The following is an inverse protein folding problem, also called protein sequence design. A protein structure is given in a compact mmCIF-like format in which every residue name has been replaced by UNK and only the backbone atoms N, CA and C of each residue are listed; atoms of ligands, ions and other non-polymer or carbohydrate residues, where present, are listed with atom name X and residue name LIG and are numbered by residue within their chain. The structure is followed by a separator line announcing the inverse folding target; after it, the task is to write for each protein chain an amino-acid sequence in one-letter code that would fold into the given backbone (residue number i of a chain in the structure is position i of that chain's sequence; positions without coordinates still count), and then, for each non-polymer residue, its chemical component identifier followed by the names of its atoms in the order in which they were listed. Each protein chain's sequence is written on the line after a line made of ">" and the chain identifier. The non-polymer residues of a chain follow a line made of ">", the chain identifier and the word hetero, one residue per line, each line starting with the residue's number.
data_IF_784074668187
#
_entry.id   IF_784074668187
#
_cell.length_a   1.000
_cell.length_b   1.000
_cell.length_c   1.000
_cell.angle_alpha   90.00
_cell.angle_beta   90.00
_cell.angle_gamma   90.00
#
_symmetry.space_group_name_H-M   'P 1'
#
loop_
_entity.id
_entity.type
_entity.pdbx_description
1 polymer ?
#
# COMPACT_ATOMS: atom_id res chain seq x y z
N UNK A 1 -4.96 47.10 6.43
CA UNK A 1 -5.08 45.44 6.19
C UNK A 1 -6.20 45.22 5.92
N UNK A 2 -6.44 44.57 4.60
CA UNK A 2 -7.22 43.65 4.34
C UNK A 2 -7.43 42.65 5.14
N UNK A 3 -8.53 42.82 5.88
CA UNK A 3 -9.36 41.91 6.10
C UNK A 3 -9.84 40.66 4.99
N UNK A 4 -9.58 39.65 5.02
CA UNK A 4 -9.87 38.55 3.88
C UNK A 4 -11.48 38.24 4.53
N UNK A 5 -11.98 38.08 4.26
CA UNK A 5 -13.46 37.72 4.51
C UNK A 5 -13.83 35.96 4.62
N UNK A 6 -14.16 35.97 5.66
CA UNK A 6 -14.06 34.03 5.84
C UNK A 6 -14.75 33.56 4.64
N UNK A 7 -15.55 34.29 3.80
CA UNK A 7 -16.29 34.03 2.57
C UNK A 7 -15.60 33.42 1.49
N UNK A 8 -14.19 34.63 1.45
CA UNK A 8 -13.45 34.48 0.29
C UNK A 8 -12.52 32.97 0.80
N UNK A 9 -11.87 32.77 1.86
CA UNK A 9 -11.19 31.54 2.52
C UNK A 9 -12.15 30.57 2.07
N UNK A 10 -13.58 30.34 2.88
CA UNK A 10 -14.40 28.98 2.32
C UNK A 10 -14.51 29.10 0.77
N UNK A 11 -14.71 29.48 0.00
CA UNK A 11 -14.79 29.64 -1.56
C UNK A 11 -12.91 29.18 -1.91
N UNK A 12 -11.97 29.83 -1.63
CA UNK A 12 -11.23 29.21 -1.92
C UNK A 12 -10.71 27.73 -1.63
N UNK A 13 -11.07 27.49 -0.34
CA UNK A 13 -11.05 25.81 0.24
C UNK A 13 -12.13 25.24 -0.72
N UNK A 14 -13.61 25.56 -1.20
CA UNK A 14 -14.32 25.02 -2.25
C UNK A 14 -13.45 24.49 -3.34
N UNK A 15 -13.11 25.97 -4.20
CA UNK A 15 -12.25 25.84 -5.30
C UNK A 15 -11.17 24.67 -4.97
N UNK A 16 -10.41 24.57 -3.82
CA UNK A 16 -9.23 23.48 -4.17
C UNK A 16 -9.57 22.45 -3.85
N UNK A 17 -10.61 21.95 -3.39
CA UNK A 17 -11.74 20.90 -3.60
C UNK A 17 -12.02 20.53 -5.30
N UNK A 18 -12.83 21.47 -5.42
CA UNK A 18 -13.25 21.34 -7.06
C UNK A 18 -12.22 21.13 -8.36
N UNK A 19 -11.15 21.65 -7.92
CA UNK A 19 -9.82 21.69 -8.69
C UNK A 19 -8.81 20.55 -8.63
N UNK A 20 -9.18 19.68 -7.42
CA UNK A 20 -8.32 18.56 -7.26
C UNK A 20 -8.47 17.61 -8.18
N UNK A 21 -7.60 17.78 -9.48
CA UNK A 21 -7.84 16.73 -10.10
C UNK A 21 -7.65 14.88 -9.83
N UNK A 22 -6.85 15.00 -8.54
CA UNK A 22 -6.82 13.54 -8.63
C UNK A 22 -8.58 13.38 -8.07
N UNK A 23 -8.76 14.03 -7.02
CA UNK A 23 -10.19 13.61 -6.17
C UNK A 23 -11.30 13.77 -6.80
N UNK A 24 -11.65 14.52 -8.27
CA UNK A 24 -12.58 14.57 -8.48
C UNK A 24 -12.57 13.52 -9.63
N UNK A 25 -11.22 13.24 -10.17
CA UNK A 25 -10.96 12.00 -11.60
C UNK A 25 -11.37 11.09 -10.92
N UNK A 26 -10.91 10.68 -9.79
CA UNK A 26 -11.04 9.21 -9.22
C UNK A 26 -12.42 9.35 -8.50
N UNK A 27 -13.37 10.01 -8.50
CA UNK A 27 -15.09 10.02 -8.49
C UNK A 27 -15.60 9.57 -10.10
N UNK A 28 -14.62 10.63 -10.77
CA UNK A 28 -15.68 10.35 -12.43
C UNK A 28 -15.43 8.95 -12.55
N UNK A 29 -14.12 8.36 -12.22
CA UNK A 29 -13.56 6.62 -12.78
C UNK A 29 -14.67 5.57 -12.01
N UNK A 30 -15.25 6.01 -10.81
CA UNK A 30 -15.77 5.21 -10.27
C UNK A 30 -16.97 5.48 -10.82
N UNK A 31 -17.62 6.39 -10.95
CA UNK A 31 -18.61 6.92 -11.26
C UNK A 31 -19.20 6.22 -12.68
N UNK A 32 -18.03 6.09 -13.24
CA UNK A 32 -17.86 5.57 -14.86
C UNK A 32 -17.81 4.06 -15.06
N UNK A 33 -17.44 3.41 -13.71
CA UNK A 33 -17.84 2.17 -13.21
C UNK A 33 -18.86 1.30 -12.66
N UNK A 34 -20.30 2.73 -13.04
CA UNK A 34 -21.46 2.32 -12.01
C UNK A 34 -21.19 1.91 -10.33
N UNK A 35 -19.91 2.96 -9.84
CA UNK A 35 -20.07 2.92 -8.12
C UNK A 35 -21.21 3.13 -7.45
N UNK A 36 -21.41 2.75 -6.37
CA UNK A 36 -22.61 2.95 -5.13
C UNK A 36 -21.84 3.51 -4.15
N UNK A 37 -22.55 5.00 -3.48
CA UNK A 37 -22.26 5.28 -2.50
C UNK A 37 -22.48 5.01 -1.19
N UNK A 38 -21.58 5.09 -0.07
CA UNK A 38 -21.51 4.07 1.34
C UNK A 38 -21.55 5.66 2.28
N UNK A 39 -22.46 6.64 2.38
CA UNK A 39 -21.99 7.66 3.13
C UNK A 39 -21.56 7.29 4.59
N UNK A 40 -21.38 6.09 5.29
CA UNK A 40 -21.19 5.77 6.66
C UNK A 40 -22.34 6.44 7.51
N UNK A 41 -22.07 5.79 8.99
CA UNK A 41 -23.10 6.39 9.99
C UNK A 41 -22.01 7.45 11.03
N UNK A 42 -22.36 8.10 11.27
CA UNK A 42 -22.36 8.86 12.61
C UNK A 42 -23.35 9.53 13.67
N UNK A 43 -22.09 10.55 13.90
CA UNK A 43 -23.41 11.37 14.67
C UNK A 43 -23.64 13.07 13.85
N UNK A 44 -23.94 14.06 14.27
CA UNK A 44 -24.36 14.87 13.28
C UNK A 44 -23.29 15.55 12.57
N UNK A 45 -22.03 15.87 12.73
CA UNK A 45 -20.82 16.07 12.05
C UNK A 45 -20.80 15.21 11.23
N UNK A 46 -20.88 13.92 11.23
CA UNK A 46 -20.95 13.26 9.57
C UNK A 46 -22.03 13.71 8.73
N UNK A 47 -23.00 14.52 9.06
CA UNK A 47 -24.25 14.88 8.25
C UNK A 47 -23.62 16.04 7.95
N UNK A 48 -22.94 16.16 8.19
CA UNK A 48 -22.08 17.86 7.43
C UNK A 48 -20.92 17.78 6.31
N UNK A 49 -20.26 16.42 6.54
CA UNK A 49 -20.10 15.72 5.30
C UNK A 49 -20.32 14.74 4.53
N UNK A 50 -21.10 14.35 4.33
CA UNK A 50 -22.45 13.94 3.52
C UNK A 50 -23.04 14.84 2.63
N UNK A 51 -23.50 16.09 3.32
CA UNK A 51 -24.03 17.74 2.44
C UNK A 51 -22.99 18.04 1.90
N UNK A 52 -22.25 18.11 2.28
CA UNK A 52 -21.05 18.58 1.46
C UNK A 52 -20.04 17.64 0.06
N UNK A 53 -20.37 16.41 0.14
CA UNK A 53 -20.35 15.36 -0.53
C UNK A 53 -21.34 15.04 -1.41
N UNK A 54 -22.35 15.13 -1.37
CA UNK A 54 -23.74 15.34 -1.93
C UNK A 54 -23.80 16.51 -2.89
N UNK A 55 -23.26 17.43 -2.31
CA UNK A 55 -23.01 18.82 -3.25
C UNK A 55 -21.93 18.82 -4.26
N UNK A 56 -20.98 17.97 -3.97
CA UNK A 56 -20.09 17.71 -4.64
C UNK A 56 -20.58 16.68 -6.17
N UNK A 57 -21.72 15.91 -5.58
CA UNK A 57 -21.60 15.03 -6.34
C UNK A 57 -22.85 15.44 -7.64
N UNK A 58 -23.45 16.07 -7.11
CA UNK A 58 -24.17 17.27 -7.49
C UNK A 58 -23.57 18.07 -8.83
N UNK A 59 -22.59 19.40 -8.21
CA UNK A 59 -22.07 19.79 -9.17
C UNK A 59 -20.97 18.79 -10.21
N UNK A 60 -20.77 17.82 -10.00
CA UNK A 60 -20.46 17.12 -10.99
C UNK A 60 -20.98 16.01 -12.03
N UNK A 61 -22.77 16.13 -11.80
CA UNK A 61 -23.39 15.51 -12.55
C UNK A 61 -23.88 14.26 -12.15
N UNK A 62 -23.15 13.45 -10.91
CA UNK A 62 -23.22 12.24 -10.42
C UNK A 62 -24.55 12.15 -9.74
N UNK A 63 -25.27 10.93 -9.67
CA UNK A 63 -26.55 10.86 -8.92
C UNK A 63 -26.03 9.12 -8.41
N UNK A 64 -24.71 8.73 -7.57
CA UNK A 64 -24.78 7.23 -7.06
C UNK A 64 -25.82 6.62 -6.32
N UNK A 65 -26.61 5.57 -6.59
CA UNK A 65 -27.45 4.05 -5.81
C UNK A 65 -26.69 4.37 -4.08
N UNK A 66 -27.55 4.36 -3.21
CA UNK A 66 -26.99 4.49 -1.89
C UNK A 66 -26.76 3.30 -1.33
N UNK A 67 -26.06 2.96 -0.78
CA UNK A 67 -25.27 1.49 -0.02
C UNK A 67 -26.00 1.49 1.42
N UNK A 68 -27.53 1.12 1.99
CA UNK A 68 -27.61 0.90 3.33
C UNK A 68 -27.40 -0.14 4.01
N UNK A 69 -26.81 -0.03 5.62
CA UNK A 69 -26.62 -1.18 6.64
C UNK A 69 -25.44 -1.20 6.87
N UNK A 70 -25.19 -2.01 7.90
CA UNK A 70 -24.04 -2.40 8.69
C UNK A 70 -23.11 -3.70 8.55
N UNK A 71 -24.02 -4.51 8.39
CA UNK A 71 -23.76 -5.93 8.25
C UNK A 71 -22.44 -6.16 6.97
N UNK A 72 -22.05 -7.07 7.27
CA UNK A 72 -20.62 -7.43 6.62
C UNK A 72 -20.91 -7.92 5.04
N UNK A 73 -21.62 -8.10 4.95
CA UNK A 73 -22.60 -8.03 3.29
C UNK A 73 -23.20 -7.16 2.81
N UNK A 74 -22.96 -5.84 3.19
CA UNK A 74 -23.16 -4.62 2.78
C UNK A 74 -22.78 -4.24 1.48
N UNK A 75 -21.99 -4.08 0.95
CA UNK A 75 -21.49 -4.25 -0.37
C UNK A 75 -21.77 -5.49 -1.36
N UNK A 76 -22.45 -6.16 -0.90
CA UNK A 76 -23.34 -7.38 -1.62
C UNK A 76 -23.39 -6.56 -2.95
N UNK A 77 -23.38 -7.39 -3.95
CA UNK A 77 -24.20 -6.64 -5.24
C UNK A 77 -23.32 -5.32 -6.70
N UNK A 78 -22.04 -5.22 -5.14
CA UNK A 78 -21.73 -3.51 -5.56
C UNK A 78 -19.77 -4.45 -6.05
N UNK A 79 -19.36 -3.72 -7.40
CA UNK A 79 -18.08 -3.96 -7.46
C UNK A 79 -17.13 -2.90 -6.87
N UNK A 80 -17.75 -1.62 -6.67
CA UNK A 80 -17.04 -0.64 -6.42
C UNK A 80 -17.72 0.73 -5.68
N UNK A 81 -17.28 0.76 -4.48
CA UNK A 81 -17.58 1.65 -3.46
C UNK A 81 -17.01 2.86 -3.24
N UNK A 82 -17.62 4.21 -3.83
CA UNK A 82 -17.80 5.81 -2.67
C UNK A 82 -17.51 5.53 -1.16
N UNK A 83 -16.10 5.03 -0.64
CA UNK A 83 -16.77 5.31 0.87
C UNK A 83 -16.86 6.93 1.23
N UNK A 84 -17.81 7.24 2.15
CA UNK A 84 -17.68 8.80 2.95
C UNK A 84 -16.86 9.24 3.40
N UNK A 85 -15.77 10.30 3.30
CA UNK A 85 -15.56 10.79 4.53
C UNK A 85 -15.29 10.80 5.84
N UNK A 86 -14.31 10.82 7.21
CA UNK A 86 -14.86 11.22 7.67
C UNK A 86 -13.60 10.79 9.30
N UNK A 87 -14.57 9.91 10.28
CA UNK A 87 -12.92 9.59 11.07
C UNK A 87 -13.16 8.13 11.58
N UNK A 88 -13.94 7.44 10.57
CA UNK A 88 -14.29 5.94 11.11
C UNK A 88 -12.98 4.88 10.84
N UNK A 89 -11.56 5.11 10.91
CA UNK A 89 -10.00 4.53 10.84
C UNK A 89 -9.37 4.69 11.89
N UNK A 90 -9.86 4.28 13.17
CA UNK A 90 -9.14 4.73 13.96
C UNK A 90 -9.12 3.59 15.20
N UNK A 91 -7.56 2.90 14.81
CA UNK A 91 -7.64 1.87 15.86
C UNK A 91 -8.16 1.94 17.56
N UNK A 92 -8.72 0.62 17.96
CA UNK A 92 -8.92 0.84 19.61
C UNK A 92 -10.21 2.03 19.42
N UNK A 93 -10.76 2.79 18.82
CA UNK A 93 -11.70 3.41 19.22
C UNK A 93 -12.66 3.74 18.17
N UNK A 94 -12.52 3.31 16.86
CA UNK A 94 -13.53 3.43 15.56
C UNK A 94 -12.87 2.71 14.47
N UNK A 95 -13.68 1.30 14.88
CA UNK A 95 -13.61 0.09 13.47
C UNK A 95 -14.32 -0.10 12.97
N UNK A 96 -15.61 0.43 13.10
CA UNK A 96 -17.29 -0.46 12.76
C UNK A 96 -17.21 -0.97 11.34
N UNK A 97 -16.24 -0.51 10.17
CA UNK A 97 -16.42 -0.18 9.40
C UNK A 97 -15.62 -1.78 8.32
N UNK A 98 -14.42 -2.32 9.21
CA UNK A 98 -13.06 -2.60 8.84
C UNK A 98 -13.53 -4.10 8.09
N UNK A 99 -14.42 -4.37 8.77
CA UNK A 99 -14.69 -5.88 8.41
C UNK A 99 -15.56 -6.08 7.30
N UNK A 100 -16.64 -5.08 7.24
CA UNK A 100 -17.16 -5.09 5.74
C UNK A 100 -16.55 -4.76 4.57
N UNK A 101 -15.64 -3.67 4.78
CA UNK A 101 -14.39 -3.10 4.02
C UNK A 101 -13.36 -4.44 3.40
N UNK A 102 -12.90 -5.29 4.53
CA UNK A 102 -11.59 -5.73 4.37
C UNK A 102 -12.65 -7.35 3.48
N UNK A 103 -13.92 -7.73 3.57
CA UNK A 103 -14.84 -8.55 2.99
C UNK A 103 -14.97 -8.13 1.91
N UNK A 104 -15.46 -6.61 1.44
CA UNK A 104 -15.39 -6.51 -0.31
C UNK A 104 -14.03 -6.68 -0.88
N UNK A 105 -13.08 -6.03 -0.09
CA UNK A 105 -11.82 -5.91 -1.03
C UNK A 105 -11.07 -7.78 -1.52
N UNK A 106 -11.56 -8.75 -0.35
CA UNK A 106 -11.05 -10.10 -0.45
C UNK A 106 -11.87 -10.58 -1.71
N UNK A 107 -13.25 -10.39 -1.87
CA UNK A 107 -14.01 -10.40 -3.30
C UNK A 107 -13.63 -9.58 -4.45
N UNK A 108 -12.47 -8.81 -4.34
CA UNK A 108 -11.70 -8.19 -5.49
C UNK A 108 -12.43 -7.18 -6.05
N UNK A 109 -13.38 -6.10 -4.85
CA UNK A 109 -14.10 -4.98 -4.88
C UNK A 109 -13.01 -3.66 -4.79
N UNK A 110 -13.74 -2.52 -5.66
CA UNK A 110 -12.45 -1.57 -5.22
C UNK A 110 -13.08 -0.79 -4.56
N UNK A 111 -12.45 0.14 -3.60
CA UNK A 111 -12.64 1.51 -2.60
C UNK A 111 -12.06 2.37 -3.07
N UNK A 112 -13.14 3.65 -3.13
CA UNK A 112 -12.66 5.14 -2.62
C UNK A 112 -12.93 5.72 -1.82
N UNK A 113 -12.15 5.59 -0.24
CA UNK A 113 -12.35 6.15 0.59
C UNK A 113 -12.08 8.13 0.09
N UNK A 114 -13.16 8.77 0.32
CA UNK A 114 -13.44 10.27 0.56
C UNK A 114 -12.45 10.64 1.57
N UNK A 115 -12.14 12.26 1.59
CA UNK A 115 -11.34 12.71 3.24
C UNK A 115 -11.49 12.06 4.40
N UNK A 116 -10.51 11.60 4.77
CA UNK A 116 -10.71 10.67 5.95
C UNK A 116 -9.74 11.14 6.75
N UNK A 117 -9.79 10.74 8.43
CA UNK A 117 -8.76 10.45 9.11
C UNK A 117 -8.32 9.26 9.45
N UNK A 118 -7.01 8.70 9.56
CA UNK A 118 -6.44 7.21 9.80
C UNK A 118 -5.26 7.25 10.86
N UNK A 119 -5.61 6.76 11.92
CA UNK A 119 -4.52 6.33 12.84
C UNK A 119 -4.50 5.07 13.63
N UNK A 120 -3.13 4.48 13.43
CA UNK A 120 -3.19 2.93 13.71
C UNK A 120 -3.68 1.75 12.39
N UNK A 121 -4.54 2.32 11.30
CA UNK A 121 -5.20 1.78 10.59
C UNK A 121 -4.59 2.10 8.94
N UNK A 122 -4.21 0.93 8.20
CA UNK A 122 -4.04 1.07 6.81
C UNK A 122 -2.76 -0.45 6.69
N UNK A 123 -1.82 -0.49 7.52
CA UNK A 123 -1.20 -2.13 6.85
C UNK A 123 -2.63 -3.25 6.79
N UNK A 124 -3.75 -2.78 7.48
CA UNK A 124 -4.65 -3.62 6.54
C UNK A 124 -5.54 -3.87 5.19
N UNK A 125 -5.04 -2.76 4.33
CA UNK A 125 -5.33 -2.08 2.94
C UNK A 125 -3.83 -2.97 2.32
N UNK A 126 -2.56 -2.71 2.88
CA UNK A 126 -1.29 -3.11 1.84
C UNK A 126 -1.60 -4.26 1.14
N UNK A 127 -2.24 -5.40 1.42
CA UNK A 127 -2.28 -6.46 0.48
C UNK A 127 -3.77 -6.51 -0.22
N UNK A 128 -3.94 -5.08 -0.13
CA UNK A 128 -5.29 -4.60 -1.60
C UNK A 128 -4.86 -3.64 -1.88
N UNK A 129 -3.82 -3.11 -2.15
CA UNK A 129 -3.35 -1.52 -2.48
C UNK A 129 -3.89 -1.30 -3.80
N UNK A 130 -3.96 -2.38 -5.06
CA UNK A 130 -4.03 -2.15 -5.88
C UNK A 130 -6.05 -1.41 -6.02
N UNK A 131 -6.60 -2.14 -4.95
CA UNK A 131 -7.98 -2.18 -5.02
C UNK A 131 -8.66 -0.80 -4.33
N UNK A 132 -7.92 -0.22 -3.53
CA UNK A 132 -8.15 1.40 -2.39
C UNK A 132 -7.14 2.50 -3.28
N UNK A 133 -8.09 3.43 -3.19
CA UNK A 133 -7.84 4.93 -3.45
C UNK A 133 -8.20 5.86 -1.64
N UNK A 134 -7.37 6.07 -1.24
CA UNK A 134 -7.35 7.06 -0.22
C UNK A 134 -7.28 8.50 -0.06
N UNK A 135 -8.57 9.42 0.48
CA UNK A 135 -7.75 10.81 0.40
C UNK A 135 -8.12 11.42 1.75
N UNK A 136 -7.04 11.23 2.69
CA UNK A 136 -6.75 12.32 3.45
C UNK A 136 -7.72 13.49 3.90
N UNK A 137 -7.48 13.97 5.17
CA UNK A 137 -8.28 15.35 5.22
C UNK A 137 -7.36 15.82 5.65
N UNK A 138 -5.85 15.34 5.95
CA UNK A 138 -4.67 16.24 6.75
C UNK A 138 -3.61 15.79 6.86
N UNK A 139 -2.69 16.02 6.81
CA UNK A 139 -1.38 15.65 6.65
C UNK A 139 -0.57 14.45 7.35
N UNK A 140 -1.06 14.56 8.82
CA UNK A 140 -0.79 13.17 9.49
C UNK A 140 -1.53 12.27 9.49
N UNK A 141 -2.20 11.67 8.77
CA UNK A 141 -2.74 10.57 8.26
C UNK A 141 -2.41 10.12 6.83
N UNK A 142 -1.85 10.99 6.14
CA UNK A 142 -1.02 10.56 4.72
C UNK A 142 0.58 9.78 5.69
N UNK A 143 0.98 10.86 6.38
CA UNK A 143 2.16 10.44 7.10
C UNK A 143 2.30 8.95 8.07
N UNK A 144 0.64 8.75 8.53
CA UNK A 144 0.67 7.75 9.23
C UNK A 144 0.57 5.91 8.36
N UNK A 145 -0.05 6.56 7.02
CA UNK A 145 -0.50 5.56 6.13
C UNK A 145 0.19 5.03 5.12
N UNK A 146 1.79 6.09 5.22
CA UNK A 146 3.23 5.59 4.30
C UNK A 146 3.94 4.95 5.58
N UNK A 147 3.61 5.45 7.35
CA UNK A 147 4.43 4.70 7.98
C UNK A 147 4.17 3.11 7.96
N UNK A 148 2.61 2.90 7.65
CA UNK A 148 1.79 1.45 7.56
C UNK A 148 2.38 0.84 6.68
N UNK A 149 3.22 1.35 5.50
CA UNK A 149 2.98 1.00 4.15
C UNK A 149 2.00 0.88 3.25
N UNK A 150 1.55 1.54 3.23
CA UNK A 150 0.48 1.67 2.01
C UNK A 150 1.23 2.47 1.20
N UNK A 151 1.19 2.47 -0.21
CA UNK A 151 2.16 3.10 -1.22
C UNK A 151 1.24 4.75 -1.47
N UNK A 152 2.37 5.36 -1.70
CA UNK A 152 2.25 6.68 -2.25
C UNK A 152 1.09 6.70 -3.38
N UNK A 153 1.21 6.07 -3.90
CA UNK A 153 0.17 6.49 -5.61
C UNK A 153 -1.07 6.33 -5.17
N UNK A 154 -1.21 5.95 -4.15
CA UNK A 154 -2.97 5.42 -3.34
C UNK A 154 -2.93 6.31 -2.45
N UNK A 155 -2.25 7.59 -2.22
CA UNK A 155 -2.80 8.38 -1.13
C UNK A 155 -2.49 9.86 -0.98
N UNK A 156 -3.74 10.09 -1.63
CA UNK A 156 -4.00 11.53 -1.99
C UNK A 156 -4.38 12.34 -0.39
N UNK A 157 -4.15 13.96 -0.67
CA UNK A 157 -4.66 15.08 0.24
C UNK A 157 -5.43 16.08 -0.01
N UNK A 158 -6.30 15.91 0.54
CA UNK A 158 -7.43 16.82 0.24
C UNK A 158 -8.45 17.48 1.24
N UNK A 159 -9.18 18.69 1.08
CA UNK A 159 -9.56 19.11 2.55
C UNK A 159 -11.01 18.14 3.03
N UNK A 160 -11.53 18.65 4.24
CA UNK A 160 -12.96 17.40 5.04
C UNK A 160 -13.70 17.90 3.72
N UNK A 161 -14.49 17.18 3.24
CA UNK A 161 -15.62 17.22 2.36
C UNK A 161 -16.88 18.19 3.34
N UNK A 162 -16.74 18.66 3.99
CA UNK A 162 -17.56 19.63 5.29
C UNK A 162 -17.46 21.05 4.41
N UNK A 163 -16.49 21.37 4.32
CA UNK A 163 -15.83 22.93 3.44
C UNK A 163 -16.52 23.02 1.87
N UNK A 164 -16.87 21.53 1.17
CA UNK A 164 -17.75 21.83 -0.17
C UNK A 164 -19.49 22.17 0.42
N UNK A 165 -19.39 22.28 1.61
CA UNK A 165 -21.27 22.59 1.66
C UNK A 165 -21.55 24.06 0.93
N UNK A 166 -22.55 24.06 0.52
CA UNK A 166 -23.26 24.76 -0.05
C UNK A 166 -23.78 26.10 0.57
N UNK A 167 -23.13 27.34 0.08
CA UNK A 167 -23.83 28.56 1.20
C UNK A 167 -25.43 28.69 1.29
N UNK A 168 -25.74 27.90 0.17
CA UNK A 168 -27.84 28.19 0.07
C UNK A 168 -28.37 27.70 0.77
N UNK A 169 -27.07 26.64 1.49
CA UNK A 169 -28.59 25.73 2.65
C UNK A 169 -28.51 26.53 4.07
N UNK A 170 -27.68 27.43 4.24
CA UNK A 170 -28.23 28.23 5.53
C UNK A 170 -27.42 29.98 5.16
N UNK A 171 -27.94 30.65 4.12
CA UNK A 171 -28.24 31.44 3.43
C UNK A 171 -29.16 32.52 4.44
N UNK A 172 -30.27 32.04 4.80
CA UNK A 172 -31.54 32.39 5.91
C UNK A 172 -30.77 32.47 7.45
N UNK A 173 -30.04 32.08 7.89
CA UNK A 173 -29.39 32.14 9.11
C UNK A 173 -28.41 32.99 9.39
N UNK A 174 -28.07 34.01 8.65
CA UNK A 174 -27.31 35.38 9.46
C UNK A 174 -28.19 36.49 10.38
N UNK A 175 -27.30 35.89 11.64
CA UNK A 175 -27.99 36.69 12.81
C UNK A 175 -26.76 37.34 13.02
N UNK A 176 -27.09 38.41 14.18
CA UNK A 176 -26.01 39.01 15.04
C UNK A 176 -26.00 38.24 16.13
N UNK A 177 -24.83 37.58 16.32
CA UNK A 177 -24.78 36.74 17.94
C UNK A 177 -25.40 37.74 18.81
N UNK A 178 -26.62 37.37 20.00
CA UNK A 178 -26.83 37.83 20.86
C UNK A 178 -26.15 37.68 22.41
N UNK A 179 -25.79 35.99 22.20
CA UNK A 179 -25.10 35.27 23.44
C UNK A 179 -24.47 35.65 23.08
N UNK A 180 -22.92 35.31 24.29
CA UNK A 180 -21.66 35.75 24.84
C UNK A 180 -21.15 33.76 24.03
N UNK A 181 -21.21 33.38 24.86
CA UNK A 181 -20.37 32.00 23.87
C UNK A 181 -21.65 30.80 24.39
N UNK A 182 -21.34 29.80 22.85
CA UNK A 182 -22.35 28.41 23.37
C UNK A 182 -20.71 27.35 23.39
N UNK A 183 -20.76 26.60 24.44
CA UNK A 183 -20.13 25.32 24.67
C UNK A 183 -20.57 24.35 24.14
N UNK A 184 -19.94 23.74 22.87
CA UNK A 184 -20.05 21.83 22.62
C UNK A 184 -19.00 21.62 22.88
N UNK A 185 -19.01 21.28 23.95
CA UNK A 185 -17.85 19.82 24.21
C UNK A 185 -18.37 18.17 23.97
N UNK A 186 -17.92 17.94 24.34
CA UNK A 186 -17.58 16.17 23.82
C UNK A 186 -18.30 15.47 25.25
N UNK A 187 -18.84 14.83 24.79
CA UNK A 187 -19.65 13.59 26.05
C UNK A 187 -18.62 12.33 25.79
N UNK A 188 -18.16 12.14 24.37
CA UNK A 188 -17.61 10.68 24.39
C UNK A 188 -16.24 10.45 24.68
N UNK A 189 -15.49 9.52 24.37
CA UNK A 189 -14.26 9.02 24.60
C UNK A 189 -13.23 9.98 23.98
N UNK A 190 -13.58 10.56 23.00
CA UNK A 190 -12.66 11.31 22.21
C UNK A 190 -12.77 12.54 23.13
N UNK A 191 -13.60 12.98 24.17
CA UNK A 191 -12.86 13.95 25.23
C UNK A 191 -11.61 13.83 25.61
N UNK A 192 -10.85 15.11 25.59
CA UNK A 192 -9.50 15.57 26.57
C UNK A 192 -10.16 15.45 27.93
N UNK A 193 -11.16 15.87 28.17
CA UNK A 193 -11.71 16.66 29.78
C UNK A 193 -12.07 15.80 30.78
N UNK A 194 -12.06 16.26 31.73
CA UNK A 194 -12.43 14.90 33.12
C UNK A 194 -13.44 15.93 33.41
N UNK A 195 -13.79 16.69 33.67
CA UNK A 195 -15.00 17.25 33.87
C UNK A 195 -15.66 18.12 32.70
N UNK A 196 -16.82 18.36 32.17
CA UNK A 196 -17.51 19.12 31.72
C UNK A 196 -18.35 20.58 32.46
N UNK A 197 -18.04 21.68 31.79
CA UNK A 197 -18.37 22.98 31.69
C UNK A 197 -20.37 22.32 32.09
N UNK A 198 -20.81 22.85 33.22
CA UNK A 198 -22.52 22.42 32.93
C UNK A 198 -23.32 23.49 32.07
N UNK A 199 -22.83 24.30 31.45
CA UNK A 199 -23.41 25.00 30.73
C UNK A 199 -22.76 24.40 28.82
N UNK A 200 -22.26 23.41 29.28
CA UNK A 200 -21.73 22.70 27.65
C UNK A 200 -22.57 21.70 27.27
N UNK A 201 -22.86 21.53 25.95
CA UNK A 201 -24.04 20.79 25.27
C UNK A 201 -23.03 20.10 24.55
N UNK A 202 -23.79 18.45 24.42
CA UNK A 202 -22.83 18.06 23.11
C UNK A 202 -24.07 17.87 22.09
N UNK A 203 -23.94 18.82 21.29
CA UNK A 203 -25.22 18.75 20.33
C UNK A 203 -24.88 17.66 19.06
N UNK A 204 -23.78 17.40 18.61
CA UNK A 204 -23.79 16.39 17.58
C UNK A 204 -24.22 14.82 18.38
N UNK A 205 -24.12 14.74 19.80
CA UNK A 205 -24.95 13.47 19.98
C UNK A 205 -25.68 13.38 20.05
N UNK A 206 -26.49 14.54 19.93
CA UNK A 206 -27.91 14.52 19.99
C UNK A 206 -28.37 13.35 18.83
N UNK A 207 -27.71 13.25 17.86
CA UNK A 207 -27.99 12.70 16.62
C UNK A 207 -26.96 11.50 16.17
N UNK A 208 -27.13 10.68 16.44
CA UNK A 208 -25.62 9.57 16.86
C UNK A 208 -26.38 8.24 16.09
N UNK A 209 -25.52 7.50 15.60
CA UNK A 209 -25.57 6.12 14.70
C UNK A 209 -26.64 6.51 13.92
N UNK A 210 -26.64 7.27 13.03
CA UNK A 210 -27.68 7.57 11.74
C UNK A 210 -26.68 7.45 10.38
N UNK A 211 -27.12 7.27 9.42
CA UNK A 211 -26.37 6.88 8.38
C UNK A 211 -27.19 8.23 7.55
N UNK A 212 -26.51 9.07 6.99
CA UNK A 212 -26.52 10.06 6.65
C UNK A 212 -26.89 10.15 4.69
N UNK A 213 -28.08 9.65 4.70
CA UNK A 213 -27.85 9.20 3.40
C UNK A 213 -28.58 9.96 2.19
N UNK A 214 -29.29 11.16 2.48
CA UNK A 214 -29.78 12.13 1.91
C UNK A 214 -29.61 13.56 2.23
N UNK A 215 -29.75 14.41 1.28
CA UNK A 215 -29.34 15.66 1.79
C UNK A 215 -31.13 16.31 2.61
N UNK A 216 -31.93 15.40 2.61
CA UNK A 216 -33.46 15.53 2.99
C UNK A 216 -33.09 15.29 4.23
N UNK A 217 -32.84 14.79 4.96
CA UNK A 217 -32.39 13.83 6.06
C UNK A 217 -31.43 14.78 7.01
N UNK A 218 -30.25 15.07 6.10
CA UNK A 218 -29.07 15.85 6.92
C UNK A 218 -29.42 17.14 6.80
N UNK A 219 -30.06 18.29 6.63
CA UNK A 219 -30.32 19.39 6.25
C UNK A 219 -31.38 19.82 7.44
N UNK A 220 -32.23 18.89 8.12
CA UNK A 220 -33.03 19.51 9.22
C UNK A 220 -32.45 19.91 10.56
N UNK A 221 -31.65 18.55 11.06
CA UNK A 221 -30.78 18.93 12.11
C UNK A 221 -29.35 19.63 12.18
N UNK A 222 -28.96 19.96 10.81
CA UNK A 222 -28.11 20.81 11.04
C UNK A 222 -27.94 21.91 10.90
N UNK A 223 -29.86 22.39 9.77
CA UNK A 223 -30.14 24.17 10.55
C UNK A 223 -30.69 24.01 11.40
N UNK A 224 -31.11 23.35 12.39
CA UNK A 224 -31.45 23.62 13.81
C UNK A 224 -30.06 24.08 14.47
N UNK A 225 -29.20 23.02 14.23
CA UNK A 225 -27.63 23.74 15.04
C UNK A 225 -26.94 24.88 14.42
N UNK A 226 -26.89 25.02 13.40
CA UNK A 226 -26.45 26.02 12.59
C UNK A 226 -27.81 27.50 13.49
N UNK A 227 -28.97 27.50 13.03
CA UNK A 227 -29.79 28.54 13.71
C UNK A 227 -29.45 28.91 14.81
N UNK A 228 -28.72 27.72 16.30
CA UNK A 228 -28.61 28.00 17.32
C UNK A 228 -27.15 28.41 17.62
N UNK A 229 -26.14 28.11 16.73
CA UNK A 229 -24.68 28.73 16.81
C UNK A 229 -25.07 30.04 15.96
N UNK A 230 -25.71 30.69 15.59
CA UNK A 230 -25.72 31.92 14.49
C UNK A 230 -26.46 32.90 15.74
N UNK A 231 -26.86 32.45 16.87
CA UNK A 231 -27.46 33.37 17.80
C UNK A 231 -26.27 33.33 19.08
N UNK A 232 -25.33 32.84 19.30
CA UNK A 232 -23.85 32.93 19.78
C UNK A 232 -23.09 33.77 19.12
N UNK A 233 -22.02 34.85 19.85
CA UNK A 233 -21.20 35.50 18.96
C UNK A 233 -19.86 34.82 18.83
N UNK A 234 -19.54 33.70 19.98
CA UNK A 234 -18.79 32.41 19.55
C UNK A 234 -18.90 31.12 20.18
N UNK A 235 -18.26 30.52 19.54
CA UNK A 235 -18.01 29.04 19.60
C UNK A 235 -17.18 27.88 20.38
N UNK A 236 -17.45 27.78 21.27
CA UNK A 236 -15.83 27.17 21.94
C UNK A 236 -15.92 25.16 21.98
N UNK A 237 -15.55 24.28 21.54
CA UNK A 237 -15.59 22.65 21.04
C UNK A 237 -14.68 22.10 20.15
N UNK A 238 -14.66 21.18 20.91
CA UNK A 238 -13.37 20.19 20.82
C UNK A 238 -13.91 19.15 20.00
N UNK A 239 -15.49 19.09 18.88
CA UNK A 239 -15.79 18.73 17.57
C UNK A 239 -15.49 19.43 16.37
N UNK A 240 -14.97 18.35 15.86
CA UNK A 240 -14.39 18.86 14.23
C UNK A 240 -15.43 19.54 13.52
N UNK A 241 -16.24 19.15 13.26
CA UNK A 241 -17.44 19.32 12.18
C UNK A 241 -18.08 20.46 13.02
N UNK A 242 -18.10 20.70 14.00
CA UNK A 242 -18.92 22.05 14.90
C UNK A 242 -18.06 23.19 14.74
N UNK A 243 -16.75 22.81 14.55
CA UNK A 243 -15.49 23.97 14.12
C UNK A 243 -15.85 24.02 12.71
N UNK A 244 -16.05 23.28 11.71
CA UNK A 244 -16.38 23.20 10.15
C UNK A 244 -17.26 24.05 9.96
N UNK A 245 -18.72 23.89 10.68
CA UNK A 245 -20.03 25.10 10.63
C UNK A 245 -19.65 26.07 11.15
N UNK A 246 -19.21 26.81 12.08
CA UNK A 246 -18.98 27.68 12.85
C UNK A 246 -18.32 28.75 12.03
N UNK A 247 -17.14 27.81 11.37
CA UNK A 247 -16.63 28.73 10.17
C UNK A 247 -17.17 28.95 8.85
N UNK A 248 -17.78 28.41 8.32
CA UNK A 248 -19.18 28.57 7.38
C UNK A 248 -19.84 29.66 7.24
N UNK A 249 -20.63 29.51 8.62
CA UNK A 249 -20.84 30.59 9.56
C UNK A 249 -20.34 31.71 9.39
N UNK A 250 -19.25 31.95 9.55
CA UNK A 250 -18.82 33.37 9.85
C UNK A 250 -18.33 33.48 11.55
N UNK A 251 -18.73 32.36 12.36
CA UNK A 251 -18.59 32.50 13.67
C UNK A 251 -17.23 32.48 14.23
N UNK A 252 -17.06 33.22 15.34
CA UNK A 252 -15.57 33.17 16.01
C UNK A 252 -15.50 31.80 16.76
N UNK A 253 -14.51 30.81 16.92
CA UNK A 253 -14.66 29.97 17.11
C UNK A 253 -13.46 28.91 17.86
N UNK A 254 -13.54 28.69 19.39
CA UNK A 254 -12.24 28.36 20.08
C UNK A 254 -12.07 26.76 19.97
N UNK A 255 -11.48 26.12 18.93
CA UNK A 255 -11.30 24.76 18.91
C UNK A 255 -10.22 23.68 19.74
N UNK A 256 -10.60 23.30 20.38
CA UNK A 256 -9.80 22.55 21.64
C UNK A 256 -9.35 21.36 20.79
N UNK A 257 -8.34 20.91 21.35
CA UNK A 257 -7.68 18.90 21.27
C UNK A 257 -8.26 17.74 21.45
N UNK A 258 -8.70 16.65 20.49
CA UNK A 258 -9.76 15.76 21.09
C UNK A 258 -8.11 14.77 21.64
N UNK A 259 -8.86 13.32 21.75
CA UNK A 259 -8.26 11.98 22.57
C UNK A 259 -6.83 11.55 21.29
N UNK A 260 -6.92 11.61 20.03
CA UNK A 260 -5.84 11.80 19.30
C UNK A 260 -5.47 13.29 18.72
N UNK A 261 -4.95 13.34 17.41
CA UNK A 261 -4.50 14.54 16.68
C UNK A 261 -5.50 15.25 16.09
N UNK A 262 -6.64 14.16 15.38
CA UNK A 262 -7.55 14.66 14.49
C UNK A 262 -7.62 16.53 14.50
N UNK A 263 -8.31 16.54 15.52
CA UNK A 263 -8.55 17.95 15.82
C UNK A 263 -7.60 19.00 15.53
N UNK A 264 -6.01 18.83 15.78
CA UNK A 264 -4.96 19.68 15.91
C UNK A 264 -4.62 19.28 14.21
N UNK A 265 -4.66 18.26 13.56
CA UNK A 265 -4.11 18.18 12.22
C UNK A 265 -4.76 18.84 10.95
N UNK A 266 -6.32 18.44 10.93
CA UNK A 266 -7.38 19.15 10.28
C UNK A 266 -7.32 20.75 10.67
N UNK A 267 -6.93 21.46 11.80
CA UNK A 267 -6.72 22.88 12.04
C UNK A 267 -5.77 23.39 11.36
N UNK A 268 -4.80 22.80 11.15
CA UNK A 268 -3.39 23.01 10.54
C UNK A 268 -3.47 23.31 9.37
N UNK A 269 -3.44 22.32 8.64
CA UNK A 269 -3.84 21.84 7.07
C UNK A 269 -5.07 23.19 6.60
N UNK A 270 -6.57 23.07 7.39
CA UNK A 270 -7.59 24.02 6.61
C UNK A 270 -8.14 25.11 7.51
N UNK A 271 -8.60 24.78 9.05
CA UNK A 271 -8.81 25.49 9.68
C UNK A 271 -8.61 27.06 10.38
N UNK A 272 -7.06 26.91 10.42
CA UNK A 272 -5.98 27.91 10.61
C UNK A 272 -6.39 28.78 9.82
N UNK A 273 -6.54 28.89 8.40
CA UNK A 273 -7.29 30.24 7.37
C UNK A 273 -7.80 31.02 7.68
N UNK A 274 -9.11 30.40 8.47
CA UNK A 274 -10.32 31.53 9.14
C UNK A 274 -9.37 32.46 10.17
N UNK A 275 -9.83 33.67 10.15
CA UNK A 275 -9.27 34.29 11.14
C UNK A 275 -9.79 34.17 12.57
N UNK A 276 -11.34 34.36 12.31
CA UNK A 276 -12.27 34.03 13.27
C UNK A 276 -12.26 32.31 14.29
N UNK A 277 -11.32 31.51 13.24
CA UNK A 277 -10.48 30.53 14.65
C UNK A 277 -9.60 30.60 15.24
N UNK A 278 -9.76 29.64 16.25
CA UNK A 278 -8.46 30.23 17.00
C UNK A 278 -8.18 28.36 17.66
N UNK A 279 -7.39 27.72 17.76
CA UNK A 279 -7.07 26.56 18.78
C UNK A 279 -6.14 26.84 20.20
N UNK A 280 -6.93 25.74 20.75
CA UNK A 280 -6.61 25.84 21.95
C UNK A 280 -5.91 24.37 22.54
N UNK A 281 -4.41 24.76 22.72
CA UNK A 281 -3.64 23.55 22.95
C UNK A 281 -4.07 22.93 24.95
N UNK A 282 -4.98 22.10 25.12
CA UNK A 282 -4.69 21.74 26.47
C UNK A 282 -3.74 20.36 27.16
N UNK A 283 -3.52 20.72 27.68
CA UNK A 283 -2.92 19.47 28.52
C UNK A 283 -3.76 18.26 28.74
N UNK A 284 -3.81 17.13 28.31
CA UNK A 284 -4.66 16.05 28.98
C UNK A 284 -4.58 15.93 30.57
N UNK A 285 -5.27 15.93 31.30
CA UNK A 285 -5.47 16.18 33.00
C UNK A 285 -5.34 14.37 32.71
N UNK A 286 -4.09 14.03 32.97
CA UNK A 286 -4.07 12.61 32.77
C UNK A 286 -4.14 12.27 34.69
N UNK A 287 -4.21 10.98 34.85
CA UNK A 287 -4.57 9.97 36.21
C UNK A 287 -2.97 10.24 36.85
N UNK A 288 -2.54 10.11 38.15
CA UNK A 288 -1.09 9.46 38.42
C UNK A 288 -0.89 7.89 38.22
N UNK A 289 -2.17 6.86 37.69
CA UNK A 289 -2.05 5.62 37.13
C UNK A 289 -2.01 5.61 35.97
N UNK A 290 -2.25 6.53 34.84
CA UNK A 290 -2.25 6.64 33.73
C UNK A 290 -0.70 7.38 33.53
N UNK A 291 -0.01 7.45 34.38
CA UNK A 291 1.32 7.92 34.40
C UNK A 291 2.35 6.78 33.86
N UNK A 292 2.22 5.84 35.25
CA UNK A 292 2.63 4.33 34.86
C UNK A 292 2.00 3.54 33.32
N UNK A 293 0.97 3.69 33.47
CA UNK A 293 0.82 2.72 32.28
C UNK A 293 1.04 3.54 30.67
N UNK A 294 0.92 5.22 31.01
CA UNK A 294 1.62 5.69 29.38
C UNK A 294 3.10 5.55 29.64
N UNK A 295 3.79 5.65 30.71
CA UNK A 295 5.12 5.06 30.96
C UNK A 295 5.58 3.97 30.16
N UNK A 296 4.58 3.03 30.51
CA UNK A 296 4.72 1.42 30.11
C UNK A 296 4.41 1.44 28.68
N UNK A 297 3.46 2.24 28.12
CA UNK A 297 2.87 2.26 26.73
C UNK A 297 3.91 3.01 25.66
N UNK A 298 4.59 4.03 26.06
CA UNK A 298 5.55 4.78 25.62
C UNK A 298 6.75 3.53 25.55
N UNK A 299 7.41 3.03 26.51
CA UNK A 299 8.31 2.15 26.44
C UNK A 299 7.89 0.82 25.36
N UNK A 300 6.91 0.79 25.22
CA UNK A 300 6.28 -0.40 24.77
C UNK A 300 5.90 -0.20 23.21
N UNK A 301 5.41 1.19 23.06
CA UNK A 301 6.24 1.56 21.28
C UNK A 301 6.97 1.93 21.08
N UNK A 302 8.08 2.23 21.59
CA UNK A 302 9.44 2.25 21.34
C UNK A 302 9.94 1.09 21.21
N UNK A 303 9.69 -0.29 21.94
CA UNK A 303 10.03 -1.10 22.14
C UNK A 303 9.70 -2.37 20.74
N UNK A 304 8.01 -1.88 20.43
CA UNK A 304 7.54 -1.99 19.20
C UNK A 304 8.68 -1.76 17.90
N UNK A 305 8.61 -0.43 17.86
CA UNK A 305 9.60 0.60 16.98
C UNK A 305 10.80 -0.15 16.79
N UNK A 306 11.86 -0.25 17.86
CA UNK A 306 13.04 -0.78 17.49
C UNK A 306 12.92 -2.43 17.47
N UNK A 307 11.87 -3.34 17.71
CA UNK A 307 11.74 -4.51 17.07
C UNK A 307 11.40 -4.57 15.58
N UNK A 308 10.35 -3.42 15.04
CA UNK A 308 10.20 -3.17 13.72
C UNK A 308 11.33 -3.18 12.47
N UNK A 309 12.12 -2.08 12.99
CA UNK A 309 13.44 -1.97 12.58
C UNK A 309 14.83 -2.99 12.59
N UNK A 310 14.60 -3.84 13.78
CA UNK A 310 15.54 -4.96 13.72
C UNK A 310 15.02 -5.80 13.03
N UNK A 311 13.99 -6.03 12.39
CA UNK A 311 13.32 -7.00 12.06
C UNK A 311 13.07 -6.50 10.38
N UNK A 312 13.80 -5.12 9.99
CA UNK A 312 13.45 -4.37 8.72
C UNK A 312 14.81 -4.88 8.48
N UNK A 313 15.87 -4.57 9.00
CA UNK A 313 17.42 -4.89 8.78
C UNK A 313 17.85 -6.49 8.47
N UNK A 314 16.95 -7.20 9.27
CA UNK A 314 16.98 -8.82 8.93
C UNK A 314 16.65 -8.90 7.99
N UNK A 315 15.76 -8.66 7.32
CA UNK A 315 14.43 -8.94 6.29
C UNK A 315 15.86 -8.22 4.80
N UNK A 316 16.32 -6.93 5.22
CA UNK A 316 17.20 -6.83 4.18
C UNK A 316 18.74 -7.42 4.12
N UNK A 317 19.33 -7.97 4.97
CA UNK A 317 20.11 -8.77 5.14
C UNK A 317 19.78 -10.14 4.67
N UNK A 318 18.56 -10.72 5.03
CA UNK A 318 18.28 -11.97 4.65
C UNK A 318 18.00 -11.90 2.65
N UNK A 319 17.11 -11.12 2.38
CA UNK A 319 17.03 -10.42 1.08
C UNK A 319 18.60 -10.20 0.18
N UNK A 320 20.14 -9.75 0.74
CA UNK A 320 21.10 -9.78 0.47
C UNK A 320 21.78 -11.47 0.28
N UNK A 321 21.17 -11.70 1.24
CA UNK A 321 21.69 -13.80 1.22
C UNK A 321 21.16 -14.05 0.27
N UNK A 322 19.72 -13.97 -0.37
CA UNK A 322 19.11 -14.89 -1.04
C UNK A 322 19.94 -14.22 -2.55
N UNK A 323 19.77 -12.84 -2.50
CA UNK A 323 20.38 -12.75 -4.08
C UNK A 323 21.97 -12.91 -4.28
N UNK A 324 22.38 -13.43 -3.04
CA UNK A 324 23.96 -13.80 -3.49
C UNK A 324 24.02 -15.51 -3.43
N UNK A 325 22.65 -16.59 -2.70
CA UNK A 325 22.24 -17.53 -3.15
C UNK A 325 22.04 -17.39 -4.42
N UNK A 326 21.08 -16.91 -5.19
CA UNK A 326 20.40 -16.88 -6.55
C UNK A 326 21.91 -16.82 -7.20
N UNK A 327 22.88 -15.81 -6.90
CA UNK A 327 24.21 -16.04 -8.14
C UNK A 327 24.81 -17.11 -7.66
N UNK A 328 25.22 -17.46 -6.95
CA UNK A 328 25.61 -18.85 -6.40
C UNK A 328 25.48 -20.17 -7.26
N UNK A 329 23.85 -20.47 -7.06
CA UNK A 329 22.94 -20.75 -7.80
C UNK A 329 23.65 -21.17 -9.09
N UNK A 330 23.16 -20.20 -10.29
CA UNK A 330 24.04 -19.66 -11.46
C UNK A 330 24.92 -19.84 -11.55
N UNK A 331 26.23 -19.51 -11.01
CA UNK A 331 27.66 -19.43 -11.32
C UNK A 331 27.79 -21.19 -11.25
N UNK A 332 26.96 -21.73 -10.36
CA UNK A 332 26.92 -23.62 -10.26
C UNK A 332 26.58 -23.92 -11.23
N UNK A 333 25.53 -23.65 -11.96
CA UNK A 333 24.84 -24.20 -13.25
C UNK A 333 25.71 -24.05 -14.37
N UNK A 334 26.25 -22.52 -14.71
CA UNK A 334 26.84 -22.70 -15.66
C UNK A 334 28.63 -23.43 -15.82
N UNK A 335 29.04 -23.65 -14.51
CA UNK A 335 30.07 -24.79 -14.04
C UNK A 335 30.08 -25.84 -14.80
N UNK A 336 28.29 -25.91 -14.05
CA UNK A 336 27.85 -27.83 -14.91
C UNK A 336 28.19 -28.14 -16.04
N UNK A 337 27.37 -26.76 -16.69
CA UNK A 337 27.67 -26.71 -17.68
C UNK A 337 28.63 -26.98 -19.14
N UNK A 338 29.86 -26.12 -18.48
CA UNK A 338 31.16 -26.00 -19.14
C UNK A 338 31.68 -27.40 -18.80
N UNK A 339 31.82 -27.96 -17.52
CA UNK A 339 32.18 -29.42 -17.17
C UNK A 339 31.24 -30.35 -18.11
N UNK A 340 30.25 -30.18 -18.34
CA UNK A 340 29.31 -31.23 -19.48
C UNK A 340 30.01 -31.02 -20.81
N UNK A 341 30.48 -29.49 -21.08
CA UNK A 341 31.14 -29.92 -22.01
C UNK A 341 32.32 -30.21 -22.18
N UNK A 342 33.26 -30.24 -21.29
CA UNK A 342 34.71 -30.87 -21.69
C UNK A 342 34.61 -32.30 -21.22
N UNK A 343 33.62 -32.99 -20.92
CA UNK A 343 33.58 -34.39 -20.72
C UNK A 343 33.17 -34.79 -21.89
N UNK A 344 32.10 -33.98 -22.85
CA UNK A 344 31.54 -34.56 -24.18
C UNK A 344 33.28 -34.34 -24.76
N UNK A 345 33.71 -33.58 -25.00
CA UNK A 345 34.58 -33.13 -25.59
C UNK A 345 36.04 -34.33 -25.36
N UNK A 346 36.06 -34.77 -24.58
CA UNK A 346 36.71 -35.77 -23.94
C UNK A 346 36.21 -37.62 -24.59
N UNK A 347 35.33 -37.52 -24.15
CA UNK A 347 34.47 -38.50 -24.78
C UNK A 347 34.91 -38.76 -26.19
N UNK A 348 35.01 -37.88 -27.02
CA UNK A 348 35.24 -37.46 -28.12
C UNK A 348 36.72 -37.62 -28.74
N UNK A 349 37.16 -37.39 -28.06
CA UNK A 349 38.18 -37.31 -28.37
C UNK A 349 39.42 -38.54 -27.75
N UNK A 350 38.80 -39.50 -27.14
CA UNK A 350 38.65 -40.97 -26.89
C UNK A 350 37.95 -41.70 -27.96
N UNK A 351 37.03 -41.33 -28.44
CA UNK A 351 37.03 -42.10 -29.23
C UNK A 351 37.46 -42.10 -31.04
N UNK A 352 38.18 -40.76 -31.02
CA UNK A 352 39.13 -41.08 -31.87
C UNK A 352 40.17 -41.67 -31.80
N UNK A 353 41.13 -41.21 -30.61
CA UNK A 353 41.89 -42.30 -30.45
C UNK A 353 41.59 -43.40 -30.30
N UNK A 354 40.60 -44.56 -30.25
CA UNK A 354 40.45 -45.92 -29.79
C UNK A 354 40.31 -46.08 -31.14
N UNK A 355 39.27 -45.25 -32.42
CA UNK A 355 39.69 -45.77 -33.50
C UNK A 355 41.20 -45.57 -34.50
N UNK A 356 42.08 -44.82 -34.02
CA UNK A 356 43.69 -44.83 -34.57
C UNK A 356 44.10 -45.74 -33.66
N UNK A 357 44.01 -46.42 -32.88
CA UNK A 357 44.48 -47.59 -32.30
C UNK A 357 43.76 -48.86 -33.08
N UNK A 358 42.80 -48.78 -33.07
CA UNK A 358 42.32 -49.94 -34.29
C UNK A 358 43.00 -49.88 -35.45
N UNK A 359 43.12 -48.72 -36.29
CA UNK A 359 43.98 -48.35 -37.54
C UNK A 359 45.65 -48.99 -37.61
N UNK A 360 46.11 -48.62 -36.10
CA UNK A 360 47.75 -49.05 -35.89
C UNK A 360 47.73 -50.33 -36.12
N UNK A 361 46.56 -51.39 -35.48
CA UNK A 361 46.49 -52.45 -35.21
C UNK A 361 46.24 -53.35 -36.54
N UNK A 362 45.37 -52.63 -37.35
CA UNK A 362 44.76 -53.20 -38.55
C UNK A 362 46.43 -53.19 -39.49
N UNK A 363 46.81 -52.48 -39.42
CA UNK A 363 48.36 -52.13 -40.28
C UNK A 363 49.84 -52.75 -39.84
N UNK A 364 49.50 -52.79 -38.19
CA UNK A 364 50.37 -53.78 -37.89
C UNK A 364 50.40 -55.30 -38.70
N UNK A 365 48.91 -55.50 -38.38
CA UNK A 365 48.83 -56.95 -38.62
C UNK A 365 49.09 -57.35 -40.48
N UNK A 366 48.51 -56.01 -41.53
CA UNK A 366 49.10 -56.08 -42.53
C UNK A 366 50.44 -56.15 -42.59
N UNK A 367 51.29 -55.16 -42.21
CA UNK A 367 53.02 -55.38 -42.16
C UNK A 367 53.39 -56.50 -42.05
N UNK A 368 52.58 -57.43 -40.26
CA UNK A 368 53.32 -58.93 -40.47
C UNK A 368 53.15 -59.53 -41.12
N UNK A 369 51.75 -59.48 -42.16
CA UNK A 369 51.23 -60.56 -43.16
C UNK A 369 52.38 -60.08 -44.29
N UNK A 370 52.76 -58.96 -44.64
CA UNK A 370 54.14 -58.52 -45.54
C UNK A 370 55.30 -59.07 -45.52
N UNK A 371 55.58 -58.51 -44.02
CA UNK A 371 56.85 -59.56 -43.56
C UNK A 371 57.14 -61.02 -43.80
N UNK A 372 55.69 -62.14 -43.45
CA UNK A 372 55.92 -63.57 -43.51
C UNK A 372 55.67 -63.91 -44.76
N UNK A 373 55.21 -62.88 -45.95
CA UNK A 373 54.99 -63.12 -47.33
C UNK A 373 56.26 -62.76 -47.95
N UNK A 374 57.20 -62.08 -47.49
CA UNK A 374 58.39 -61.28 -48.62
C UNK A 374 59.22 -62.68 -47.41
N UNK A 375 59.16 -63.12 -46.68
CA UNK A 375 59.96 -64.12 -46.15
C UNK A 375 59.91 -65.60 -46.60
N UNK A 376 58.60 -65.81 -46.85
CA UNK A 376 57.96 -66.78 -47.49
C UNK A 376 58.45 -66.84 -48.97
N UNK A 377 58.80 -65.67 -50.16
CA UNK A 377 59.30 -65.65 -50.96
C UNK A 377 60.59 -65.74 -50.71
N UNK A 378 61.46 -65.25 -50.01
CA UNK A 378 62.90 -65.22 -49.97
C UNK A 378 63.47 -66.74 -49.95
N UNK A 379 62.51 -68.05 -49.02
CA UNK A 379 62.75 -68.89 -48.86
C UNK A 379 62.42 -69.92 -49.62
N UNK A 380 61.47 -69.30 -50.64
CA UNK A 380 61.28 -70.43 -51.45
C UNK A 380 62.33 -70.25 -52.55
N UNK A 381 63.01 -68.49 -53.00
CA UNK A 381 63.79 -68.40 -53.85
C UNK A 381 65.58 -69.52 -52.94
N UNK A 382 65.44 -69.16 -51.99
CA UNK A 382 66.54 -69.75 -51.09
C UNK A 382 66.33 -71.33 -51.88
N UNK A 383 65.07 -71.97 -51.50
CA UNK A 383 65.01 -73.52 -51.71
C UNK A 383 65.38 -73.71 -53.29
N UNK A 384 64.69 -73.34 -54.18
CA UNK A 384 65.19 -72.81 -55.45
C UNK A 384 66.92 -73.08 -56.01
N UNK A 385 67.03 -72.13 -55.08
CA UNK A 385 68.65 -71.98 -55.41
C UNK A 385 69.58 -73.38 -54.91
N UNK A 386 68.67 -74.21 -54.11
CA UNK A 386 69.33 -75.16 -53.48
C UNK A 386 69.21 -76.35 -54.42
N UNK A 387 67.97 -76.51 -55.54
CA UNK A 387 68.02 -77.37 -56.42
C UNK A 387 68.34 -77.22 -57.68
N UNK A 388 69.19 -76.23 -57.50
CA UNK A 388 69.76 -76.07 -59.14
C UNK A 388 71.07 -76.46 -59.45
N UNK A 389 71.82 -77.78 -59.57
CA UNK A 389 72.99 -78.53 -60.14
C UNK A 389 74.11 -77.75 -60.06
N UNK A 390 75.02 -77.94 -58.79
CA UNK A 390 75.98 -77.30 -58.96
C UNK A 390 76.12 -76.47 -57.70
N UNK A 391 75.38 -75.42 -58.05
CA UNK A 391 75.00 -74.12 -56.85
C UNK A 391 74.73 -74.92 -55.50
N UNK A 392 74.00 -75.72 -55.54
CA UNK A 392 73.19 -76.51 -54.29
C UNK A 392 74.12 -76.86 -53.44
N UNK A 393 75.14 -77.64 -54.09
CA UNK A 393 76.13 -78.05 -53.34
C UNK A 393 76.56 -77.31 -52.16
N UNK A 394 77.09 -75.63 -53.03
CA UNK A 394 78.46 -75.38 -52.58
C UNK A 394 77.21 -74.53 -51.29
N UNK A 395 76.18 -73.96 -50.86
CA UNK A 395 75.45 -73.56 -50.42
C UNK A 395 75.27 -74.61 -49.42
N UNK A 396 75.15 -75.87 -49.66
CA UNK A 396 74.43 -76.84 -48.75
C UNK A 396 75.98 -76.92 -47.86
N UNK A 397 76.94 -77.45 -48.27
CA UNK A 397 78.18 -77.38 -47.28
C UNK A 397 78.60 -76.03 -46.58
N UNK A 398 78.61 -74.74 -46.73
CA UNK A 398 78.54 -73.89 -46.49
C UNK A 398 77.25 -73.64 -45.03
N UNK A 399 75.84 -73.72 -45.35
CA UNK A 399 75.41 -74.19 -44.03
C UNK A 399 75.59 -75.27 -42.82
N UNK A 400 76.25 -76.24 -43.71
CA UNK A 400 76.83 -77.49 -42.58
C UNK A 400 78.30 -76.73 -41.93
N UNK A 401 78.48 -75.87 -42.08
CA UNK A 401 79.96 -75.42 -41.48
C UNK A 401 79.04 -73.69 -40.52
N UNK A 402 77.91 -73.39 -40.75
CA UNK A 402 77.17 -72.11 -39.90
C UNK A 402 76.56 -72.70 -38.92
N UNK A 403 76.11 -74.10 -38.85
CA UNK A 403 75.22 -74.56 -38.00
C UNK A 403 76.15 -75.65 -36.93
N UNK A 404 77.04 -75.35 -37.00
CA UNK A 404 77.94 -75.89 -35.94
C UNK A 404 78.33 -74.94 -34.63
#
# INVERSE_FOLDING_TARGET
>A
MTSHDYRDIKNAIRSEIRDNGALVGSIEAFAAKNAAFYPGYGNLGDALIAVGTFDLFDDLGWTPSIVRGRQGDVFEGHSHIVFGGGGGWVRGLWETYAEAVLQHLRKGGEILFLPSSFSGFGSEFVPFSDQVTIFCRERRSVDLLLEQGVPPERIFLSHDMAFYTRDTHFADLDRVGQYPCLNILRADEESTRRTRPRDSVDLPLLFNDIQWDSLEHCLPPLRSVAGLLTQFASVRTDRLHMTILACLLGRTVEMEGNSYFKNRAVFDYSICRFPQASFRDREREIRPEEQGEQARTRLLRDTIRRLSLDRQAEREKLGGVLRQNDMLVRAGEELRGQMRAQLRDAAQEKDRLLRAIEHLEEMSLEFDEMKKSKFNRLKEHYYTLLEVPGIGRSLRTIRNSILR
#
